data_IF_579661725835
#
_entry.id   IF_579661725835
#
_cell.length_a   1.000
_cell.length_b   1.000
_cell.length_c   1.000
_cell.angle_alpha   90.00
_cell.angle_beta   90.00
_cell.angle_gamma   90.00
#
_symmetry.space_group_name_H-M   'P 1'
#
loop_
_entity.id
_entity.type
_entity.pdbx_description
1 polymer ?
#
# COMPACT_ATOMS: atom_id res chain seq x y z
N UNK A 1 -13.88 21.45 -12.54
CA UNK A 1 -13.44 20.20 -10.95
C UNK A 1 -14.12 19.35 -11.73
N UNK A 2 -14.82 18.56 -12.50
CA UNK A 2 -14.82 17.15 -13.27
C UNK A 2 -14.15 16.66 -14.00
N UNK A 3 -13.37 17.34 -14.60
CA UNK A 3 -12.02 16.39 -15.10
C UNK A 3 -10.84 16.46 -13.82
N UNK A 4 -10.82 16.72 -12.66
CA UNK A 4 -9.65 16.24 -11.81
C UNK A 4 -10.24 15.44 -11.38
N UNK A 5 -11.36 14.89 -10.88
CA UNK A 5 -12.56 13.95 -10.03
C UNK A 5 -12.03 12.33 -11.15
N UNK A 6 -12.30 12.48 -12.75
CA UNK A 6 -12.27 11.42 -13.69
C UNK A 6 -11.11 11.37 -13.59
N UNK A 7 -9.89 12.21 -13.50
CA UNK A 7 -8.48 11.64 -13.23
C UNK A 7 -8.15 11.32 -12.47
N UNK A 8 -8.17 11.66 -11.59
CA UNK A 8 -8.43 10.81 -9.86
C UNK A 8 -8.36 9.18 -9.95
N UNK A 9 -10.12 9.33 -10.23
CA UNK A 9 -10.36 8.25 -10.36
C UNK A 9 -9.95 6.98 -11.19
N UNK A 10 -9.57 7.61 -12.36
CA UNK A 10 -8.79 6.85 -13.76
C UNK A 10 -7.12 6.36 -13.31
N UNK A 11 -6.68 7.08 -12.42
CA UNK A 11 -5.20 6.87 -11.96
C UNK A 11 -5.46 5.71 -10.01
N UNK A 12 -6.74 5.92 -9.67
CA UNK A 12 -7.00 5.41 -8.40
C UNK A 12 -6.51 3.89 -8.34
N UNK A 13 -5.72 3.41 -7.75
CA UNK A 13 -5.51 1.95 -8.07
C UNK A 13 -6.01 0.79 -6.65
N UNK A 14 -7.45 0.68 -7.07
CA UNK A 14 -8.68 -0.29 -6.80
C UNK A 14 -7.71 -1.34 -6.41
N UNK A 15 -7.04 -2.12 -7.20
CA UNK A 15 -6.09 -3.63 -6.71
C UNK A 15 -5.11 -3.12 -5.40
N UNK A 16 -4.42 -2.34 -5.34
CA UNK A 16 -3.48 -1.57 -4.29
C UNK A 16 -4.79 -1.52 -3.42
N UNK A 17 -5.83 -0.72 -3.06
CA UNK A 17 -7.08 -0.24 -2.11
C UNK A 17 -7.78 -1.81 -1.31
N UNK A 18 -8.17 -2.53 -2.24
CA UNK A 18 -8.58 -3.83 -1.95
C UNK A 18 -7.72 -4.89 -0.90
N UNK A 19 -6.17 -5.11 -1.56
CA UNK A 19 -5.05 -6.03 -1.10
C UNK A 19 -4.69 -4.55 0.51
N UNK A 20 -4.72 -3.95 0.29
CA UNK A 20 -4.16 -2.91 1.60
C UNK A 20 -5.37 -2.82 2.56
N UNK A 21 -6.29 -2.60 2.23
CA UNK A 21 -7.51 -2.68 3.49
C UNK A 21 -8.10 -4.21 3.86
N UNK A 22 -7.90 -5.04 3.07
CA UNK A 22 -8.45 -6.61 3.85
C UNK A 22 -6.98 -6.74 4.37
N UNK A 23 -5.72 -6.56 4.41
CA UNK A 23 -4.76 -6.87 4.68
C UNK A 23 -4.48 -6.15 6.33
N UNK A 24 -4.72 -5.01 6.44
CA UNK A 24 -4.39 -3.73 7.44
C UNK A 24 -5.87 -4.17 8.52
N UNK A 25 -7.18 -3.77 7.70
CA UNK A 25 -8.30 -5.10 8.23
C UNK A 25 -8.11 -6.05 9.43
N UNK A 26 -7.53 -6.86 9.02
CA UNK A 26 -7.12 -8.05 10.04
C UNK A 26 -6.16 -7.97 10.91
N UNK A 27 -4.99 -7.01 10.49
CA UNK A 27 -3.87 -6.47 11.56
C UNK A 27 -4.96 -5.67 13.12
N UNK A 28 -5.89 -4.73 12.44
CA UNK A 28 -6.52 -4.23 13.17
C UNK A 28 -7.66 -5.27 14.20
N UNK A 29 -7.99 -6.22 13.59
CA UNK A 29 -8.87 -7.08 14.14
C UNK A 29 -8.02 -7.83 15.33
N UNK A 30 -6.96 -8.52 14.63
CA UNK A 30 -6.17 -9.65 15.55
C UNK A 30 -5.62 -8.35 16.74
N UNK A 31 -4.82 -7.48 16.27
CA UNK A 31 -4.35 -6.80 17.58
C UNK A 31 -5.37 -5.97 18.44
N UNK A 32 -6.55 -6.42 18.51
CA UNK A 32 -7.66 -5.45 19.14
C UNK A 32 -8.59 -6.91 20.11
N UNK A 33 -8.35 -7.88 19.33
CA UNK A 33 -9.39 -9.05 19.96
C UNK A 33 -9.05 -9.65 21.11
N UNK A 34 -7.67 -9.05 21.95
CA UNK A 34 -7.47 -9.37 23.53
C UNK A 34 -8.63 -8.16 23.94
N UNK A 35 -8.80 -7.00 23.49
CA UNK A 35 -10.28 -5.83 23.99
C UNK A 35 -11.37 -6.82 23.66
N UNK A 36 -11.59 -7.36 23.44
CA UNK A 36 -12.93 -8.13 23.01
C UNK A 36 -13.23 -7.92 21.91
N UNK A 37 -14.57 -8.71 21.34
CA UNK A 37 -15.42 -8.84 20.13
C UNK A 37 -15.59 -7.62 19.18
N UNK A 38 -15.99 -6.67 20.21
CA UNK A 38 -16.76 -5.58 19.69
C UNK A 38 -15.93 -4.41 19.47
N UNK A 39 -14.88 -4.18 20.23
CA UNK A 39 -13.59 -3.77 20.19
C UNK A 39 -13.17 -3.88 18.94
N UNK A 40 -12.48 -5.28 18.80
CA UNK A 40 -12.04 -5.92 17.54
C UNK A 40 -12.52 -5.08 16.14
N UNK A 41 -14.02 -5.80 16.30
CA UNK A 41 -14.79 -5.45 15.15
C UNK A 41 -14.78 -3.79 14.12
N UNK A 42 -14.94 -3.32 15.69
CA UNK A 42 -15.07 -1.48 15.22
C UNK A 42 -13.44 -1.42 14.55
N UNK A 43 -12.91 -1.52 15.20
CA UNK A 43 -11.33 -1.21 14.74
C UNK A 43 -11.05 -1.70 13.57
N UNK A 44 -11.73 -2.58 12.83
CA UNK A 44 -11.48 -3.53 11.53
C UNK A 44 -12.25 -2.53 10.84
N UNK A 45 -13.83 -2.36 11.04
CA UNK A 45 -14.41 -1.56 10.29
C UNK A 45 -14.03 -0.23 9.65
N UNK A 46 -13.68 0.37 10.92
CA UNK A 46 -12.78 1.97 10.77
C UNK A 46 -11.70 1.71 10.19
N UNK A 47 -10.72 0.88 10.53
CA UNK A 47 -9.57 0.83 8.87
C UNK A 47 -10.12 0.46 8.24
N UNK A 48 -10.93 -0.50 7.87
CA UNK A 48 -11.65 -0.81 6.09
C UNK A 48 -12.32 0.43 5.32
N UNK A 49 -12.74 0.94 6.10
CA UNK A 49 -13.67 2.05 5.60
C UNK A 49 -12.08 3.80 5.29
N UNK A 50 -11.65 3.86 6.18
CA UNK A 50 -10.44 4.44 5.81
C UNK A 50 -9.87 4.08 4.54
N UNK A 51 -9.27 3.15 4.76
CA UNK A 51 -7.96 2.83 3.63
C UNK A 51 -8.83 2.36 2.58
N UNK A 52 -10.06 1.63 2.27
CA UNK A 52 -10.46 1.66 1.14
C UNK A 52 -10.79 3.11 0.63
N UNK A 53 -10.85 3.95 1.00
CA UNK A 53 -10.89 5.29 0.39
C UNK A 53 -9.24 6.08 0.01
N UNK A 54 -8.13 5.76 1.31
CA UNK A 54 -7.23 6.23 0.67
C UNK A 54 -6.09 5.58 -0.03
N UNK A 55 -6.52 4.26 0.15
CA UNK A 55 -5.13 3.34 -0.34
C UNK A 55 -4.97 3.11 -1.72
N UNK A 56 -6.08 3.37 -2.94
CA UNK A 56 -6.19 3.68 -3.76
C UNK A 56 -5.83 5.15 -4.28
N UNK A 57 -5.84 5.90 -3.53
CA UNK A 57 -5.18 7.07 -3.95
C UNK A 57 -3.30 6.80 -3.86
N UNK A 58 -3.28 6.46 -2.99
CA UNK A 58 -1.52 6.02 -2.37
C UNK A 58 -1.04 4.98 -3.50
N UNK A 59 -1.77 3.91 -3.71
CA UNK A 59 -1.48 3.14 -5.29
C UNK A 59 -1.30 3.11 -6.27
N UNK A 60 -2.19 4.47 -6.35
CA UNK A 60 -2.04 5.12 -7.69
C UNK A 60 -1.09 6.05 -7.79
N UNK A 61 -0.46 6.60 -6.47
CA UNK A 61 0.55 7.53 -6.64
C UNK A 61 1.92 6.51 -6.68
N UNK A 62 2.39 5.15 -5.83
CA UNK A 62 3.06 4.73 -6.00
C UNK A 62 2.70 4.26 -7.20
N UNK A 63 1.86 3.85 -8.28
CA UNK A 63 1.74 3.07 -9.80
C UNK A 63 2.72 4.50 -10.39
N UNK A 64 2.31 5.89 -10.30
CA UNK A 64 3.14 6.54 -10.79
C UNK A 64 4.30 6.76 -11.14
N UNK A 65 4.64 6.96 -9.63
CA UNK A 65 6.60 6.28 -9.04
C UNK A 65 7.16 5.24 -10.02
N UNK A 66 6.44 4.61 -10.50
CA UNK A 66 7.07 3.05 -10.45
C UNK A 66 8.33 2.92 -11.77
N UNK A 67 7.86 3.93 -13.02
CA UNK A 67 8.70 4.28 -13.95
C UNK A 67 9.79 5.76 -13.61
N UNK A 68 9.89 6.12 -12.69
CA UNK A 68 10.50 7.70 -12.07
C UNK A 68 11.94 7.35 -11.67
N UNK A 69 12.95 7.72 -12.67
CA UNK A 69 14.38 7.77 -12.30
C UNK A 69 15.03 8.79 -11.62
N UNK A 70 15.88 9.11 -10.97
CA UNK A 70 16.60 7.93 -10.43
C UNK A 70 16.26 6.92 -9.55
N UNK A 71 15.33 5.64 -9.48
CA UNK A 71 14.28 4.25 -8.87
C UNK A 71 14.86 5.08 -7.18
N UNK A 72 15.87 5.52 -6.93
CA UNK A 72 16.24 5.26 -5.15
C UNK A 72 15.43 6.53 -4.82
N UNK A 73 15.68 7.43 -5.35
CA UNK A 73 14.47 8.87 -5.03
C UNK A 73 13.01 8.46 -5.14
N UNK A 74 12.91 8.01 -6.45
CA UNK A 74 11.90 7.59 -6.08
C UNK A 74 10.98 6.42 -5.38
N UNK A 75 11.65 5.65 -4.61
CA UNK A 75 11.78 4.61 -3.80
C UNK A 75 11.42 5.61 -2.32
N UNK A 76 12.94 6.38 -1.87
CA UNK A 76 12.17 6.87 -1.13
C UNK A 76 11.24 7.94 -0.64
N UNK A 77 10.78 8.92 -2.17
CA UNK A 77 9.52 9.88 -1.99
C UNK A 77 8.56 8.87 -1.59
N UNK A 78 8.38 7.71 -1.87
CA UNK A 78 6.73 7.02 -2.48
C UNK A 78 7.24 6.51 -0.38
N UNK A 79 8.28 6.10 0.34
CA UNK A 79 8.42 5.32 1.27
C UNK A 79 7.68 6.37 2.33
N UNK A 80 8.85 7.51 2.46
CA UNK A 80 8.13 9.07 3.49
C UNK A 80 7.54 9.78 3.07
N UNK A 81 7.33 10.15 1.80
CA UNK A 81 6.19 11.11 1.39
C UNK A 81 4.63 11.05 1.98
N UNK A 82 4.64 9.72 1.67
CA UNK A 82 2.77 9.40 1.51
C UNK A 82 2.28 8.99 2.73
N UNK A 83 3.27 7.81 3.48
CA UNK A 83 2.62 7.39 4.32
C UNK A 83 3.18 8.85 6.08
N UNK A 84 3.94 9.77 5.95
CA UNK A 84 3.89 10.66 6.88
C UNK A 84 2.51 11.63 7.09
N UNK A 85 2.00 11.60 5.94
CA UNK A 85 0.31 12.24 5.39
C UNK A 85 -0.41 11.13 6.13
N UNK A 86 -0.83 10.08 6.03
CA UNK A 86 -0.92 9.34 6.12
C UNK A 86 -1.25 8.65 7.59
N UNK A 87 -0.53 8.45 8.41
CA UNK A 87 -0.40 8.11 9.85
C UNK A 87 -0.79 9.11 9.99
N UNK A 88 -0.58 10.55 9.70
CA UNK A 88 -0.94 11.63 11.12
C UNK A 88 -2.51 11.58 11.03
N UNK A 89 -3.25 11.61 9.83
CA UNK A 89 -4.69 11.08 9.84
C UNK A 89 -5.33 9.78 9.95
N UNK A 90 -4.21 9.17 10.67
CA UNK A 90 -4.79 7.62 11.01
C UNK A 90 -4.36 7.84 12.78
N UNK A 91 -3.60 8.53 13.03
CA UNK A 91 -2.94 9.21 14.33
C UNK A 91 -4.21 9.82 15.11
N UNK A 92 -5.24 10.48 14.10
CA UNK A 92 -5.91 11.74 14.58
C UNK A 92 -7.17 11.06 14.79
N UNK A 93 -7.38 10.08 13.93
CA UNK A 93 -8.92 9.56 13.67
C UNK A 93 -8.88 8.66 15.21
N UNK A 94 -7.71 7.94 15.56
CA UNK A 94 -7.67 6.92 16.49
C UNK A 94 -7.44 7.48 18.02
N UNK A 95 -7.03 8.18 17.57
CA UNK A 95 -6.93 9.61 19.09
C UNK A 95 -8.42 9.95 19.18
N UNK A 96 -8.98 10.51 18.42
CA UNK A 96 -10.55 11.15 18.68
C UNK A 96 -11.51 9.76 19.09
N UNK A 97 -11.10 8.52 18.55
CA UNK A 97 -12.24 7.47 19.03
C UNK A 97 -11.79 6.97 20.38
N UNK A 98 -10.66 7.46 20.94
CA UNK A 98 -10.07 6.82 22.59
C UNK A 98 -9.53 5.34 22.24
N UNK A 99 -8.72 5.09 20.86
CA UNK A 99 -8.27 3.46 20.57
C UNK A 99 -7.16 2.96 21.49
N UNK A 100 -7.82 2.18 22.59
CA UNK A 100 -6.76 1.23 23.35
C UNK A 100 -5.57 0.97 22.46
N UNK A 101 -4.48 0.97 23.31
CA UNK A 101 -3.01 0.19 22.92
C UNK A 101 -2.40 1.30 21.78
N UNK A 102 -3.24 2.02 21.63
CA UNK A 102 -2.42 3.58 20.23
C UNK A 102 -1.18 3.13 19.92
N UNK A 103 -0.18 3.93 20.79
CA UNK A 103 1.24 3.62 20.10
C UNK A 103 1.65 2.42 19.83
N UNK A 104 1.47 1.58 19.95
CA UNK A 104 1.43 -0.20 19.86
C UNK A 104 0.99 -0.37 17.92
N UNK A 105 -0.46 -0.15 17.85
CA UNK A 105 -1.10 0.00 16.69
C UNK A 105 -0.10 0.98 15.38
N UNK A 106 0.02 1.85 15.73
CA UNK A 106 0.73 2.81 15.34
C UNK A 106 2.04 2.21 14.73
N UNK A 107 2.71 2.38 15.50
CA UNK A 107 4.23 1.66 15.39
C UNK A 107 3.68 0.21 14.68
N UNK A 108 2.62 -0.56 14.58
CA UNK A 108 2.47 -1.68 13.84
C UNK A 108 2.16 -1.78 12.32
N UNK A 109 1.12 -0.08 12.31
CA UNK A 109 0.67 0.56 11.34
C UNK A 109 2.11 0.58 10.23
N UNK A 110 2.70 1.68 11.12
CA UNK A 110 3.97 2.39 9.85
C UNK A 110 4.45 1.08 9.71
N UNK A 111 5.46 0.58 10.51
CA UNK A 111 5.72 -0.33 9.78
C UNK A 111 5.41 -1.81 8.57
N UNK A 112 4.14 -1.97 8.95
CA UNK A 112 3.18 -2.36 7.91
C UNK A 112 3.59 -1.43 6.48
N UNK A 113 2.94 -0.58 6.67
CA UNK A 113 3.47 0.52 5.55
C UNK A 113 4.34 1.00 4.92
N UNK A 114 5.35 0.48 5.53
CA UNK A 114 6.70 0.87 4.95
C UNK A 114 6.66 -0.71 3.67
N UNK A 115 6.40 -1.50 4.78
CA UNK A 115 7.22 -2.71 3.77
C UNK A 115 6.03 -3.42 2.84
N UNK A 116 4.57 -2.75 3.01
CA UNK A 116 3.29 -2.83 1.98
C UNK A 116 3.79 -1.59 0.77
N UNK A 117 4.53 -0.86 1.16
CA UNK A 117 4.56 0.17 0.04
C UNK A 117 5.15 0.01 -0.75
N UNK A 118 6.82 -0.61 0.19
CA UNK A 118 7.61 -1.18 -0.88
C UNK A 118 7.10 -2.34 -1.90
N UNK A 119 6.87 -3.06 -1.35
CA UNK A 119 6.38 -4.36 -2.03
C UNK A 119 5.19 -3.94 -3.01
N UNK A 120 4.19 -3.02 -3.03
CA UNK A 120 3.19 -2.40 -4.36
C UNK A 120 4.30 -1.54 -5.25
N UNK A 121 5.41 -0.80 -5.08
CA UNK A 121 6.16 0.02 -6.02
C UNK A 121 6.75 -1.57 -6.59
N UNK A 122 7.69 -2.40 -6.41
CA UNK A 122 8.54 -3.27 -6.76
C UNK A 122 7.25 -4.28 -7.43
N UNK A 123 6.40 -4.85 -7.01
CA UNK A 123 4.92 -5.44 -8.06
C UNK A 123 4.71 -4.64 -8.81
N UNK A 124 4.81 -3.27 -8.84
CA UNK A 124 4.15 -2.59 -9.97
C UNK A 124 5.33 -2.20 -10.97
N UNK A 125 6.75 -2.42 -10.52
CA UNK A 125 7.52 -2.05 -11.87
C UNK A 125 8.04 -3.26 -12.05
N UNK A 126 7.13 -4.28 -11.81
CA UNK A 126 6.92 -5.90 -12.62
C UNK A 126 5.74 -6.11 -13.14
N UNK A 127 4.89 -5.09 -13.33
CA UNK A 127 3.68 -5.26 -13.54
C UNK A 127 2.54 -5.61 -13.31
N UNK A 128 2.73 -5.69 -11.99
CA UNK A 128 1.89 -6.55 -11.40
C UNK A 128 0.55 -5.22 -10.40
N UNK A 129 -0.66 -5.84 -9.82
CA UNK A 129 -0.79 -4.43 -9.22
C UNK A 129 -1.13 -3.22 -9.98
N UNK A 130 -1.00 -3.31 -11.34
CA UNK A 130 -0.97 -2.04 -12.53
C UNK A 130 -3.06 -2.04 -12.55
N UNK A 131 -3.27 -0.74 -12.64
CA UNK A 131 -4.60 -0.32 -12.83
C UNK A 131 -4.29 0.70 -14.19
N UNK A 132 -5.46 0.24 -15.30
CA UNK A 132 -5.85 0.99 -16.34
C UNK A 132 -4.88 0.86 -17.52
N UNK A 133 -4.20 0.89 -18.30
CA UNK A 133 -3.66 0.75 -19.46
C UNK A 133 -2.23 -0.13 -19.94
N UNK A 134 -1.74 -1.26 -19.77
CA UNK A 134 -1.07 -2.12 -19.14
C UNK A 134 -1.15 -2.72 -18.24
N UNK A 135 -2.08 -2.84 -17.20
CA UNK A 135 -2.71 -3.90 -16.52
C UNK A 135 -3.31 -5.25 -16.51
N UNK A 136 -3.00 -5.97 -15.91
CA UNK A 136 -3.72 -7.35 -16.14
C UNK A 136 -5.10 -7.68 -15.47
N UNK A 137 -5.15 -8.95 -15.38
CA UNK A 137 -6.83 -9.20 -14.88
C UNK A 137 -6.11 -9.66 -13.32
N UNK A 138 -7.13 -9.07 -12.33
CA UNK A 138 -6.94 -9.36 -10.40
C UNK A 138 -6.20 -10.66 -10.30
N UNK A 139 -7.21 -11.91 -11.43
CA UNK A 139 -6.52 -13.24 -11.10
C UNK A 139 -5.23 -13.64 -11.89
N UNK A 140 -4.63 -12.71 -12.59
CA UNK A 140 -3.37 -13.18 -13.16
C UNK A 140 -2.70 -12.25 -12.40
N UNK A 141 -2.55 -11.26 -11.76
CA UNK A 141 -1.96 -10.77 -10.49
C UNK A 141 -1.96 -11.17 -9.35
N UNK A 142 -2.65 -12.28 -8.82
CA UNK A 142 -2.61 -13.23 -7.90
C UNK A 142 -2.29 -14.29 -8.24
N UNK A 143 -2.21 -14.67 -9.09
CA UNK A 143 -1.65 -15.91 -9.60
C UNK A 143 0.12 -15.78 -9.55
N UNK A 144 0.43 -14.31 -9.66
CA UNK A 144 2.11 -13.66 -10.02
C UNK A 144 2.36 -13.31 -8.75
N UNK A 145 1.59 -13.08 -7.69
CA UNK A 145 1.86 -12.69 -6.24
C UNK A 145 2.49 -13.68 -6.01
N UNK A 146 2.88 -15.11 -5.37
CA UNK A 146 3.64 -15.93 -4.71
C UNK A 146 5.10 -15.39 -5.59
N UNK A 147 5.38 -15.40 -6.49
CA UNK A 147 6.54 -15.22 -7.28
C UNK A 147 7.22 -14.06 -7.07
N UNK A 148 6.10 -13.27 -7.10
CA UNK A 148 6.42 -11.76 -6.76
C UNK A 148 7.16 -11.24 -5.56
N UNK A 149 6.51 -12.16 -4.32
CA UNK A 149 6.64 -12.21 -2.87
C UNK A 149 8.27 -12.60 -2.95
N UNK A 150 8.79 -13.70 -3.28
CA UNK A 150 9.83 -14.16 -3.78
C UNK A 150 10.84 -13.72 -4.15
N UNK A 151 10.70 -12.82 -4.96
CA UNK A 151 11.46 -11.79 -5.57
C UNK A 151 11.81 -10.49 -4.88
N UNK A 152 10.55 -10.32 -4.03
CA UNK A 152 10.52 -8.94 -3.48
C UNK A 152 11.47 -9.43 -2.12
N UNK A 153 11.83 -10.56 -1.32
CA UNK A 153 12.46 -11.28 -0.30
C UNK A 153 13.84 -10.98 -0.68
N UNK A 154 13.92 -12.01 -2.31
CA UNK A 154 15.32 -12.29 -2.49
C UNK A 154 16.08 -10.88 -2.93
N UNK A 155 15.60 -10.02 -3.46
CA UNK A 155 16.11 -8.63 -3.81
C UNK A 155 15.83 -7.57 -2.65
N UNK A 156 16.40 -8.33 -1.53
CA UNK A 156 16.20 -7.33 -0.04
C UNK A 156 15.37 -5.86 -0.34
N UNK A 157 13.99 -6.48 0.11
CA UNK A 157 13.02 -5.65 -0.46
C UNK A 157 12.67 -4.55 -1.70
N UNK A 158 13.11 -4.84 -2.82
CA UNK A 158 13.17 -4.47 -3.94
C UNK A 158 14.31 -3.30 -4.20
N UNK A 159 15.16 -2.96 -3.26
CA UNK A 159 16.47 -2.01 -3.01
C UNK A 159 17.46 -2.43 -3.87
N UNK A 160 17.89 -4.21 -4.01
CA UNK A 160 18.92 -4.30 -4.50
C UNK A 160 18.58 -4.98 -6.30
N UNK A 161 17.24 -4.96 -6.69
CA UNK A 161 16.68 -5.06 -7.92
C UNK A 161 17.85 -4.69 -9.18
N UNK A 162 18.79 -5.59 -9.61
CA UNK A 162 19.69 -4.62 -10.77
C UNK A 162 19.22 -5.23 -11.90
N UNK A 163 17.82 -6.22 -12.01
CA UNK A 163 17.41 -6.70 -13.33
C UNK A 163 16.83 -6.26 -13.85
N UNK A 164 16.94 -4.91 -13.87
CA UNK A 164 16.24 -3.46 -15.14
C UNK A 164 17.16 -2.60 -15.23
N UNK A 165 18.44 -2.97 -15.42
CA UNK A 165 19.14 -1.73 -15.47
C UNK A 165 19.98 -2.30 -17.02
N UNK A 166 19.90 -3.94 -17.35
CA UNK A 166 20.34 -3.90 -18.35
C UNK A 166 19.79 -4.15 -19.79
N UNK A 167 18.15 -3.40 -19.64
CA UNK A 167 17.17 -3.65 -21.01
C UNK A 167 17.15 -2.26 -20.95
N UNK A 168 17.86 -1.38 -20.80
CA UNK A 168 18.03 -0.04 -20.98
C UNK A 168 19.29 0.50 -21.75
N UNK A 169 20.30 -0.22 -22.28
CA UNK A 169 21.13 -0.15 -22.41
C UNK A 169 21.53 -1.36 -23.58
N UNK A 170 20.29 -1.97 -24.62
CA UNK A 170 19.94 -2.84 -25.91
C UNK A 170 19.33 -1.81 -26.56
#
# INVERSE_FOLDING_TARGET
>A
MRNCFIRILRHWNWKSALLSSLSRSAVFFFTNLHAGSDAAIGAMLAEFAYRSLTAGFYGGLTQAFRAAEPRWLATLSVMFGMPVVSHTIEFTVHWLRGTPNLRASMAASVAFTLVSTLFHLHAMRRGVLIVGKGGRSLAADFASLPRTLVSFVTSGFGLLDRRLTTENQA
#
